data_IF_148190017093
#
_entry.id   IF_148190017093
#
_cell.length_a   1.000
_cell.length_b   1.000
_cell.length_c   1.000
_cell.angle_alpha   90.00
_cell.angle_beta   90.00
_cell.angle_gamma   90.00
#
_symmetry.space_group_name_H-M   'P 1'
#
loop_
_entity.id
_entity.type
_entity.pdbx_description
1 polymer ?
#
# COMPACT_ATOMS: atom_id res chain seq x y z
N UNK A 1 -12.45 -25.47 9.31
CA UNK A 1 -11.42 -24.32 8.87
C UNK A 1 -12.36 -23.14 9.16
N UNK A 2 -11.71 -21.99 9.67
CA UNK A 2 -12.54 -20.67 9.40
C UNK A 2 -12.72 -20.59 7.89
N UNK A 3 -13.60 -19.94 7.60
CA UNK A 3 -14.07 -19.32 5.95
C UNK A 3 -13.17 -18.02 5.69
N UNK A 4 -12.48 -18.29 4.79
CA UNK A 4 -11.72 -16.97 4.08
C UNK A 4 -12.19 -15.76 4.44
N UNK A 5 -13.71 -15.59 4.44
CA UNK A 5 -14.24 -14.18 4.34
C UNK A 5 -14.90 -13.93 5.50
N UNK A 6 -14.22 -14.55 6.79
CA UNK A 6 -14.52 -14.88 8.18
C UNK A 6 -14.73 -12.92 8.61
N UNK A 7 -13.67 -13.17 8.66
CA UNK A 7 -13.04 -11.75 8.92
C UNK A 7 -13.19 -10.32 8.02
N UNK A 8 -13.59 -10.34 6.71
CA UNK A 8 -14.46 -9.10 5.96
C UNK A 8 -15.88 -8.73 6.47
N UNK A 9 -16.79 -10.38 6.68
CA UNK A 9 -17.97 -10.50 7.33
C UNK A 9 -18.04 -9.87 8.08
N UNK A 10 -17.09 -10.07 9.39
CA UNK A 10 -17.32 -9.80 10.79
C UNK A 10 -17.39 -8.08 10.63
N UNK A 11 -16.17 -7.30 9.84
CA UNK A 11 -15.61 -6.26 9.92
C UNK A 11 -17.09 -4.98 9.26
N UNK A 12 -17.73 -6.27 8.28
CA UNK A 12 -19.09 -4.92 7.19
C UNK A 12 -19.79 -4.89 8.21
N UNK A 13 -20.20 -6.50 9.42
CA UNK A 13 -20.68 -5.74 10.73
C UNK A 13 -21.21 -4.77 11.65
N UNK A 14 -19.43 -4.26 11.89
CA UNK A 14 -19.25 -3.62 12.86
C UNK A 14 -19.44 -1.94 12.02
N UNK A 15 -18.75 -1.89 10.83
CA UNK A 15 -19.05 -0.38 9.96
C UNK A 15 -19.81 -0.61 8.39
N UNK A 16 -20.74 -0.39 8.02
CA UNK A 16 -21.09 -0.08 6.91
C UNK A 16 -19.89 0.75 5.84
N UNK A 17 -19.11 1.39 6.36
CA UNK A 17 -18.37 2.23 5.33
C UNK A 17 -17.16 1.94 6.15
N UNK A 18 -15.82 2.22 5.25
CA UNK A 18 -14.91 1.61 5.36
C UNK A 18 -13.69 2.38 4.19
N UNK A 19 -12.38 2.83 4.62
CA UNK A 19 -11.16 3.01 4.01
C UNK A 19 -10.26 2.54 3.83
N UNK A 20 -9.85 2.07 2.29
CA UNK A 20 -8.66 1.35 1.78
C UNK A 20 -7.44 1.50 1.91
N UNK A 21 -6.54 1.27 2.66
CA UNK A 21 -4.99 1.52 2.53
C UNK A 21 -4.75 0.42 1.56
N UNK A 22 -5.10 1.21 0.21
CA UNK A 22 -4.45 0.57 -1.50
C UNK A 22 -3.03 0.48 -1.69
N UNK A 23 -2.16 -0.26 -2.26
CA UNK A 23 -0.72 -0.03 -2.49
C UNK A 23 -0.49 -0.50 -3.82
N UNK A 24 -1.62 -0.86 -4.80
CA UNK A 24 -1.44 -2.24 -5.94
C UNK A 24 -0.63 -2.80 -5.71
N UNK A 25 -0.73 -3.66 -4.38
CA UNK A 25 0.31 -5.02 -4.42
C UNK A 25 -0.96 -5.81 -4.30
N UNK A 26 -0.67 -7.32 -4.50
CA UNK A 26 -1.40 -8.57 -4.49
C UNK A 26 -2.74 -8.40 -3.12
N UNK A 27 -1.83 -8.08 -1.84
CA UNK A 27 -3.13 -8.21 -0.81
C UNK A 27 -3.87 -6.90 -1.12
N UNK A 28 -3.37 -5.81 -0.99
CA UNK A 28 -4.39 -4.65 -1.23
C UNK A 28 -5.11 -4.15 -1.85
N UNK A 29 -4.99 -5.32 -2.94
CA UNK A 29 -6.00 -5.64 -4.34
C UNK A 29 -7.04 -6.37 -4.02
N UNK A 30 -6.91 -7.63 -3.02
CA UNK A 30 -7.45 -8.37 -2.94
C UNK A 30 -8.39 -7.79 -1.64
N UNK A 31 -7.88 -7.18 -0.76
CA UNK A 31 -8.52 -6.14 0.07
C UNK A 31 -9.35 -5.11 -0.19
N UNK A 32 -9.12 -4.38 -1.32
CA UNK A 32 -10.05 -3.28 -2.19
C UNK A 32 -11.08 -4.50 -2.74
N UNK A 33 -11.00 -5.17 -2.74
CA UNK A 33 -12.00 -6.21 -3.92
C UNK A 33 -13.11 -6.78 -3.16
N UNK A 34 -12.53 -7.11 -1.78
CA UNK A 34 -13.46 -7.82 -0.91
C UNK A 34 -14.23 -6.38 0.33
N UNK A 35 -13.47 -5.43 0.30
CA UNK A 35 -13.98 -4.36 1.05
C UNK A 35 -15.43 -3.85 -0.13
N UNK A 36 -14.94 -3.44 -1.64
CA UNK A 36 -16.04 -3.13 -2.72
C UNK A 36 -17.38 -4.25 -2.25
N UNK A 37 -17.16 -5.66 -1.98
CA UNK A 37 -18.15 -6.51 -2.36
C UNK A 37 -18.94 -6.66 -0.63
N UNK A 38 -18.74 -6.38 0.48
CA UNK A 38 -19.04 -6.38 1.78
C UNK A 38 -19.44 -5.01 2.21
N UNK A 39 -18.94 -3.81 2.09
CA UNK A 39 -19.50 -2.40 2.47
C UNK A 39 -20.21 -1.88 1.63
N UNK A 40 -20.96 -1.22 2.05
CA UNK A 40 -22.28 0.08 1.63
C UNK A 40 -21.20 1.22 0.99
N UNK A 41 -20.37 1.54 1.53
CA UNK A 41 -19.36 2.77 0.85
C UNK A 41 -18.00 2.40 1.32
N UNK A 42 -16.95 2.39 0.29
CA UNK A 42 -15.85 2.68 0.21
C UNK A 42 -15.06 3.35 -0.29
N UNK A 43 -13.91 4.14 0.58
CA UNK A 43 -13.00 4.82 0.23
C UNK A 43 -11.73 4.16 -0.05
N UNK A 44 -11.03 4.76 -0.84
CA UNK A 44 -9.30 3.95 -0.76
C UNK A 44 -8.51 5.44 -0.61
N UNK A 45 -7.01 5.40 -0.79
CA UNK A 45 -5.96 6.06 -0.68
C UNK A 45 -4.76 4.92 -1.20
N UNK A 46 -3.42 5.93 -1.38
CA UNK A 46 -2.42 5.23 -1.95
C UNK A 46 -1.57 5.89 -2.17
N UNK A 47 -0.31 5.43 -0.79
CA UNK A 47 0.72 6.18 -0.83
C UNK A 47 1.96 6.27 -1.63
N UNK A 48 2.03 7.33 -2.27
CA UNK A 48 3.29 6.80 -2.60
C UNK A 48 4.74 7.85 -2.52
N UNK A 49 5.98 6.66 -2.96
CA UNK A 49 7.19 7.40 -2.43
C UNK A 49 7.82 8.67 -3.57
N UNK A 50 7.28 8.49 -4.55
CA UNK A 50 7.51 9.41 -5.98
C UNK A 50 6.00 9.37 -6.36
N UNK A 51 5.72 10.62 -6.87
CA UNK A 51 4.52 11.02 -7.35
C UNK A 51 4.29 10.43 -9.02
N UNK A 52 2.92 10.02 -9.52
CA UNK A 52 3.00 9.67 -10.99
C UNK A 52 3.78 8.81 -11.93
N UNK A 53 4.18 7.43 -10.71
CA UNK A 53 4.94 6.57 -11.95
C UNK A 53 4.11 5.65 -12.40
N UNK A 54 4.47 5.54 -13.29
CA UNK A 54 3.25 4.76 -14.92
C UNK A 54 2.53 3.53 -14.30
N UNK A 55 3.52 2.71 -13.85
CA UNK A 55 3.32 1.58 -13.19
C UNK A 55 2.73 0.99 -12.20
N UNK A 56 2.81 2.52 -11.30
CA UNK A 56 1.51 2.49 -10.18
C UNK A 56 0.51 3.05 -10.60
N UNK A 57 0.07 4.37 -11.40
CA UNK A 57 -0.67 4.80 -12.05
C UNK A 57 -1.65 3.71 -12.54
N UNK A 58 -1.23 2.79 -13.76
CA UNK A 58 -1.82 2.26 -14.17
C UNK A 58 -2.87 1.24 -13.75
N UNK A 59 -2.30 0.61 -12.34
CA UNK A 59 -2.85 -0.44 -11.70
C UNK A 59 -3.92 0.71 -10.84
N UNK A 60 -3.39 1.76 -10.43
CA UNK A 60 -4.58 2.69 -9.26
C UNK A 60 -6.16 2.96 -10.47
N UNK A 61 -5.46 3.40 -11.79
CA UNK A 61 -6.47 3.58 -12.90
C UNK A 61 -7.60 2.57 -13.04
N UNK A 62 -6.83 1.46 -12.83
CA UNK A 62 -7.47 -0.06 -13.27
C UNK A 62 -8.52 -0.28 -12.35
N UNK A 63 -8.26 0.23 -11.07
CA UNK A 63 -9.08 -0.38 -9.99
C UNK A 63 -9.87 1.01 -9.24
N UNK A 64 -9.46 2.40 -10.29
CA UNK A 64 -10.56 3.41 -9.72
C UNK A 64 -11.57 2.60 -11.24
N UNK A 65 -11.59 2.76 -12.44
CA UNK A 65 -12.56 2.42 -13.29
C UNK A 65 -13.38 1.13 -13.31
N UNK A 66 -12.40 0.02 -12.27
CA UNK A 66 -13.19 -1.24 -12.34
C UNK A 66 -14.58 -0.94 -11.11
N UNK A 67 -14.47 0.20 -9.92
CA UNK A 67 -14.73 -0.26 -8.93
C UNK A 67 -15.97 1.27 -8.70
N UNK A 68 -15.59 2.22 -9.49
CA UNK A 68 -16.32 3.76 -9.97
C UNK A 68 -15.45 4.49 -8.46
N UNK A 69 -14.77 4.31 -8.21
CA UNK A 69 -14.30 5.37 -7.17
C UNK A 69 -12.97 5.97 -7.37
N UNK A 70 -13.13 6.79 -6.67
CA UNK A 70 -11.84 7.57 -6.53
C UNK A 70 -10.52 7.48 -5.81
N UNK A 71 -9.50 6.68 -6.14
CA UNK A 71 -8.22 6.92 -4.95
C UNK A 71 -7.60 8.06 -4.81
N UNK A 72 -7.47 8.54 -3.46
CA UNK A 72 -7.03 9.53 -2.96
C UNK A 72 -5.36 9.06 -2.97
N UNK A 73 -4.18 9.71 -3.68
CA UNK A 73 -3.01 9.85 -3.91
C UNK A 73 -2.25 10.85 -2.65
N UNK A 74 -1.71 10.54 -1.71
CA UNK A 74 -1.09 10.81 -1.10
C UNK A 74 0.61 10.58 -1.04
N UNK A 75 1.69 11.83 0.12
CA UNK A 75 2.68 11.02 0.16
C UNK A 75 2.60 10.15 1.10
N UNK A 76 3.55 9.30 0.93
CA UNK A 76 4.42 8.22 2.08
C UNK A 76 4.51 8.87 3.13
N UNK A 77 4.42 8.15 4.52
CA UNK A 77 4.74 9.33 5.69
C UNK A 77 6.47 9.28 5.79
N UNK A 78 7.16 7.98 5.15
CA UNK A 78 8.41 7.92 4.85
C UNK A 78 9.66 9.21 4.04
N UNK A 79 8.47 9.77 3.09
CA UNK A 79 8.83 10.44 2.50
C UNK A 79 9.38 12.15 3.11
N UNK A 80 8.66 12.17 4.26
CA UNK A 80 9.34 13.49 5.02
C UNK A 80 10.54 13.47 5.76
N UNK A 81 10.67 11.74 6.03
CA UNK A 81 11.65 11.07 6.76
C UNK A 81 13.28 11.31 6.00
N UNK A 82 12.60 10.84 4.37
CA UNK A 82 14.00 11.02 3.30
C UNK A 82 14.78 12.31 3.16
N UNK A 83 13.40 13.33 2.98
CA UNK A 83 14.06 14.81 3.24
C UNK A 83 14.54 15.23 4.22
N UNK A 84 14.36 14.70 4.96
CA UNK A 84 14.51 15.53 6.77
C UNK A 84 15.97 15.24 6.98
N UNK A 85 16.48 13.89 6.76
CA UNK A 85 17.18 13.01 7.06
C UNK A 85 18.55 13.24 6.06
N UNK A 86 17.83 13.53 4.56
CA UNK A 86 18.77 13.64 3.54
C UNK A 86 18.99 12.04 2.66
N UNK A 87 18.17 11.23 3.13
CA UNK A 87 18.29 9.99 2.24
C UNK A 87 18.15 10.05 1.07
N UNK A 88 18.91 10.39 0.29
CA UNK A 88 18.29 9.53 -1.53
C UNK A 88 18.84 11.20 -1.75
N UNK A 89 18.68 12.38 -1.01
CA UNK A 89 18.66 13.77 -1.71
C UNK A 89 19.25 14.57 -0.21
N UNK A 90 19.32 16.05 -0.91
CA UNK A 90 20.00 16.97 0.12
C UNK A 90 18.75 16.97 1.29
N UNK A 91 20.03 17.07 2.53
CA UNK A 91 18.87 17.26 3.94
C UNK A 91 18.37 18.56 3.91
N UNK A 92 17.37 18.64 4.26
CA UNK A 92 15.81 19.79 4.51
C UNK A 92 15.34 19.76 5.69
N UNK A 93 16.16 20.43 6.79
CA UNK A 93 15.98 20.16 8.33
C UNK A 93 14.02 21.14 9.04
N UNK A 94 13.96 21.90 7.65
CA UNK A 94 13.27 22.73 7.99
C UNK A 94 11.76 21.82 7.66
N UNK A 95 11.94 20.77 7.37
CA UNK A 95 10.58 19.59 6.76
C UNK A 95 9.84 19.20 7.88
N UNK A 96 8.85 19.14 8.21
CA UNK A 96 8.02 18.24 9.65
C UNK A 96 8.04 16.98 9.08
N UNK A 97 8.76 15.86 10.31
CA UNK A 97 7.81 14.49 10.18
C UNK A 97 6.83 14.25 10.23
N UNK A 98 6.14 13.54 9.14
CA UNK A 98 5.39 12.83 9.27
C UNK A 98 4.91 11.33 9.85
N UNK A 99 4.24 10.84 10.37
CA UNK A 99 3.88 9.71 11.05
C UNK A 99 2.84 8.91 11.07
N UNK A 100 3.10 7.81 10.30
CA UNK A 100 1.89 7.07 10.17
C UNK A 100 -0.03 7.09 10.98
N UNK A 101 0.21 7.60 11.85
CA UNK A 101 -1.26 8.00 12.27
C UNK A 101 -1.78 9.65 11.72
N UNK A 102 -0.79 10.16 11.52
CA UNK A 102 -1.36 11.73 10.56
C UNK A 102 -1.66 11.77 9.52
N UNK A 103 -1.04 10.84 8.61
CA UNK A 103 -1.47 9.80 7.32
C UNK A 103 -3.02 9.46 7.54
N UNK A 104 -3.21 8.64 8.50
CA UNK A 104 -4.66 7.79 8.70
C UNK A 104 -5.24 8.82 9.03
N UNK A 105 -5.15 9.89 10.42
CA UNK A 105 -6.26 10.87 10.88
C UNK A 105 -6.45 11.98 9.48
N UNK A 106 -5.69 12.35 8.46
CA UNK A 106 -5.61 12.88 7.22
C UNK A 106 -7.14 12.07 6.85
N UNK A 107 -6.67 11.22 6.58
CA UNK A 107 -7.61 9.97 5.22
C UNK A 107 -8.81 10.14 5.82
N UNK A 108 -9.30 10.19 7.18
CA UNK A 108 -10.70 9.92 7.97
C UNK A 108 -10.97 11.12 7.94
N UNK A 109 -10.05 12.33 8.09
CA UNK A 109 -11.11 13.89 7.69
C UNK A 109 -11.23 14.17 6.39
N UNK A 110 -11.10 13.67 5.53
CA UNK A 110 -11.15 13.77 3.98
C UNK A 110 -12.40 12.71 3.66
N UNK A 111 -12.39 11.83 4.28
CA UNK A 111 -13.51 11.17 3.92
C UNK A 111 -14.52 11.01 4.79
N UNK A 112 -14.54 11.29 6.06
CA UNK A 112 -15.47 11.41 7.22
C UNK A 112 -15.77 9.72 7.45
N UNK A 113 -14.83 8.57 7.04
CA UNK A 113 -14.89 7.27 7.34
C UNK A 113 -13.75 6.95 8.77
N UNK A 114 -13.93 6.85 9.87
CA UNK A 114 -13.66 6.51 10.74
C UNK A 114 -11.99 4.66 10.11
N UNK A 115 -13.33 4.12 9.78
CA UNK A 115 -12.37 2.47 9.41
C UNK A 115 -11.49 2.60 9.01
N UNK A 116 -10.39 1.95 8.57
CA UNK A 116 -9.54 1.69 7.32
C UNK A 116 -9.12 0.17 7.97
N UNK A 117 -9.59 -0.50 6.13
CA UNK A 117 -9.33 -1.91 5.78
C UNK A 117 -7.23 -1.86 5.53
N UNK A 118 -7.03 -2.80 5.68
CA UNK A 118 -5.04 -3.38 5.30
C UNK A 118 -5.15 -4.74 4.94
N UNK A 119 -4.20 -4.26 4.12
CA UNK A 119 -3.71 -6.01 3.70
C UNK A 119 -2.53 -6.58 4.22
N UNK A 120 -2.50 -6.33 5.33
CA UNK A 120 -1.60 -6.99 5.92
C UNK A 120 -2.17 -8.53 6.46
N UNK A 121 -0.96 -9.23 6.77
CA UNK A 121 -1.49 -11.04 6.83
C UNK A 121 -0.69 -11.32 7.69
N UNK A 122 -0.93 -12.55 8.98
CA UNK A 122 0.20 -13.26 10.13
C UNK A 122 0.65 -13.60 9.11
N UNK A 123 1.04 -14.04 8.34
CA UNK A 123 1.69 -15.06 7.21
C UNK A 123 3.19 -14.03 7.13
N UNK A 124 3.36 -12.49 6.75
CA UNK A 124 3.89 -11.62 6.34
C UNK A 124 5.46 -11.59 7.07
N UNK A 125 5.43 -11.69 8.48
CA UNK A 125 6.37 -11.11 9.34
C UNK A 125 5.83 -11.31 10.99
N UNK A 126 6.94 -11.93 12.07
CA UNK A 126 6.70 -12.31 13.19
C UNK A 126 6.67 -10.72 13.88
N UNK A 127 6.28 -9.52 13.14
CA UNK A 127 5.54 -8.53 13.86
C UNK A 127 4.40 -8.08 13.75
N UNK A 128 3.95 -7.96 12.45
CA UNK A 128 2.66 -8.38 12.29
C UNK A 128 1.74 -9.67 12.78
N UNK A 129 2.25 -10.59 12.69
CA UNK A 129 2.01 -11.98 13.82
C UNK A 129 1.59 -11.32 15.11
N UNK A 130 2.37 -10.54 15.71
CA UNK A 130 1.94 -10.20 17.04
C UNK A 130 1.13 -9.14 17.08
N UNK A 131 1.07 -8.24 16.10
CA UNK A 131 0.72 -6.95 16.08
C UNK A 131 -1.34 -7.81 15.73
N UNK A 132 -0.95 -8.35 14.80
CA UNK A 132 -2.71 -9.07 14.51
C UNK A 132 -3.34 -9.99 15.64
N UNK A 133 -2.54 -10.91 16.02
CA UNK A 133 -3.56 -11.71 17.00
C UNK A 133 -3.13 -10.85 18.58
N UNK A 134 -2.66 -9.83 18.74
CA UNK A 134 -2.79 -8.83 19.83
C UNK A 134 -4.54 -8.07 19.63
N UNK A 135 -4.64 -8.05 18.34
CA UNK A 135 -6.10 -6.92 18.11
C UNK A 135 -7.01 -7.55 17.65
N UNK A 136 -6.91 -8.80 17.41
CA UNK A 136 -7.69 -9.77 16.23
C UNK A 136 -7.60 -9.22 14.57
N UNK A 137 -8.71 -9.76 14.27
CA UNK A 137 -8.58 -9.25 12.67
C UNK A 137 -9.50 -7.47 13.01
N UNK A 138 -9.91 -7.10 13.94
CA UNK A 138 -11.03 -6.11 14.07
C UNK A 138 -9.80 -5.33 15.45
N UNK A 139 -9.60 -4.06 14.64
CA UNK A 139 -8.58 -3.53 15.72
C UNK A 139 -9.30 -2.28 16.07
N UNK A 140 -10.33 -2.43 17.04
CA UNK A 140 -11.17 -1.27 17.67
C UNK A 140 -10.43 -0.11 17.70
N UNK A 141 -9.38 -0.31 18.81
CA UNK A 141 -8.00 0.94 19.51
C UNK A 141 -7.26 1.44 18.45
N UNK A 142 -7.57 1.13 17.33
CA UNK A 142 -6.96 1.56 16.05
C UNK A 142 -7.97 1.83 15.18
N UNK A 143 -8.58 1.57 14.90
CA UNK A 143 -10.41 1.82 13.97
C UNK A 143 -9.19 1.10 12.77
N UNK A 144 -9.18 -0.09 12.54
CA UNK A 144 -8.45 -0.89 11.64
C UNK A 144 -8.78 -2.51 11.32
N UNK A 145 -9.31 -3.11 10.18
CA UNK A 145 -10.14 -4.28 9.97
C UNK A 145 -8.87 -5.29 9.14
N UNK A 146 -8.58 -6.06 9.16
CA UNK A 146 -7.64 -6.41 8.30
C UNK A 146 -8.39 -7.97 7.58
N UNK A 147 -8.80 -7.65 6.70
CA UNK A 147 -10.13 -8.25 5.87
C UNK A 147 -9.25 -9.78 5.48
N UNK A 148 -8.13 -9.61 5.49
CA UNK A 148 -6.96 -10.93 4.82
C UNK A 148 -6.21 -11.45 5.82
N UNK A 149 -6.16 -11.25 6.96
CA UNK A 149 -4.93 -11.41 8.23
C UNK A 149 -4.83 -13.05 8.13
N UNK A 150 -5.46 -14.20 8.48
CA UNK A 150 -5.39 -15.66 8.09
C UNK A 150 -4.68 -16.32 6.87
N UNK A 151 -5.27 -15.45 5.60
CA UNK A 151 -5.45 -15.69 4.28
C UNK A 151 -4.00 -15.93 3.65
N UNK A 152 -3.52 -17.14 3.01
CA UNK A 152 -2.35 -17.59 2.67
C UNK A 152 -1.76 -17.14 1.25
N UNK A 153 -0.69 -16.95 0.71
CA UNK A 153 -0.66 -16.78 -0.32
C UNK A 153 -1.03 -17.35 -1.58
N UNK A 154 -1.02 -18.46 -1.37
CA UNK A 154 -1.93 -18.99 -2.51
C UNK A 154 -3.47 -18.88 -2.71
N UNK A 155 -4.31 -18.33 -1.47
CA UNK A 155 -5.77 -17.81 -1.42
C UNK A 155 -5.42 -16.58 -2.19
N UNK A 156 -4.69 -15.85 -1.82
CA UNK A 156 -4.25 -14.54 -2.69
C UNK A 156 -3.95 -14.61 -4.31
N UNK A 157 -3.08 -15.15 -4.63
CA UNK A 157 -3.37 -16.06 -5.99
C UNK A 157 -4.65 -16.32 -6.60
N UNK A 158 -5.14 -17.09 -5.78
CA UNK A 158 -6.14 -18.07 -6.17
C UNK A 158 -7.21 -16.43 -6.80
N UNK A 159 -7.87 -16.05 -5.76
CA UNK A 159 -8.45 -15.02 -5.50
C UNK A 159 -8.36 -13.65 -6.55
N UNK A 160 -7.18 -13.40 -6.94
CA UNK A 160 -6.72 -12.48 -7.62
C UNK A 160 -7.00 -13.06 -9.47
N UNK A 161 -6.43 -14.53 -9.19
CA UNK A 161 -6.96 -15.20 -10.93
C UNK A 161 -8.39 -15.11 -10.86
N UNK A 162 -9.34 -15.73 -10.03
CA UNK A 162 -10.50 -15.89 -9.69
C UNK A 162 -11.79 -14.90 -10.54
N UNK A 163 -11.05 -13.43 -9.48
CA UNK A 163 -12.06 -12.27 -10.09
C UNK A 163 -11.18 -11.56 -11.10
N UNK A 164 -10.48 -12.31 -11.83
CA UNK A 164 -9.46 -11.04 -12.61
C UNK A 164 -8.96 -9.91 -12.75
N UNK A 165 -8.18 -10.06 -11.11
CA UNK A 165 -7.64 -8.53 -10.57
C UNK A 165 -6.39 -8.26 -11.01
N UNK A 166 -5.94 -7.09 -11.25
CA UNK A 166 -4.83 -6.62 -11.81
C UNK A 166 -3.91 -5.77 -10.33
N UNK A 167 -2.95 -6.66 -10.41
CA UNK A 167 -1.62 -5.96 -9.42
C UNK A 167 -0.69 -4.77 -10.28
N UNK A 168 0.27 -4.09 -10.33
CA UNK A 168 1.10 -2.95 -10.58
C UNK A 168 2.10 -3.80 -11.16
N UNK A 169 2.63 -3.92 -12.19
CA UNK A 169 3.27 -4.26 -13.27
C UNK A 169 4.78 -4.59 -12.38
N UNK A 170 5.34 -3.89 -11.13
CA UNK A 170 6.35 -3.85 -10.88
C UNK A 170 6.33 -4.68 -9.75
N UNK A 171 5.13 -4.61 -9.22
CA UNK A 171 4.85 -5.56 -8.64
C UNK A 171 5.12 -7.40 -8.48
N UNK A 172 5.00 -7.30 -9.79
CA UNK A 172 5.71 -8.84 -10.28
C UNK A 172 6.98 -8.95 -10.84
N UNK A 173 7.86 -7.74 -11.23
CA UNK A 173 8.84 -7.46 -11.40
C UNK A 173 10.09 -7.17 -10.22
N UNK A 174 9.74 -6.83 -8.92
CA UNK A 174 10.22 -7.00 -7.89
C UNK A 174 9.61 -7.92 -6.82
N UNK A 175 8.62 -8.44 -7.20
CA UNK A 175 8.10 -9.30 -5.96
C UNK A 175 7.25 -8.56 -4.83
N UNK A 176 7.36 -7.53 -4.91
CA UNK A 176 6.51 -6.99 -3.87
C UNK A 176 6.10 -5.13 -4.46
N UNK A 177 5.47 -4.57 -3.99
CA UNK A 177 5.27 -3.04 -4.25
C UNK A 177 6.20 -2.71 -3.59
N UNK A 178 6.83 -1.69 -4.17
CA UNK A 178 7.80 -0.49 -4.33
C UNK A 178 7.38 0.69 -3.24
N UNK A 179 8.42 -0.09 -2.40
CA UNK A 179 8.55 0.48 -0.34
C UNK A 179 9.86 1.34 -0.10
N UNK A 180 10.52 0.96 -1.26
CA UNK A 180 11.93 1.78 -0.73
C UNK A 180 12.63 1.87 -2.14
N UNK A 181 13.23 2.71 -2.08
CA UNK A 181 14.97 3.30 -3.06
C UNK A 181 16.43 2.49 -2.73
N UNK A 182 15.17 0.64 -2.62
CA UNK A 182 16.43 0.36 -2.81
C UNK A 182 17.58 -0.38 -3.45
N UNK A 183 18.53 -0.43 -4.02
CA UNK A 183 19.39 -0.77 -4.54
C UNK A 183 19.04 -1.47 -5.78
N UNK A 184 18.77 -2.55 -5.88
CA UNK A 184 18.29 -3.46 -6.31
C UNK A 184 17.12 -3.37 -7.17
N UNK A 185 16.05 -2.69 -6.90
CA UNK A 185 15.00 -2.32 -6.72
C UNK A 185 15.31 -1.48 -8.23
N UNK A 186 15.29 -0.22 -8.04
CA UNK A 186 16.66 0.85 -8.50
C UNK A 186 17.24 0.37 -9.71
N UNK A 187 17.99 -0.97 -9.70
CA UNK A 187 18.49 -1.33 -10.74
C UNK A 187 17.41 -1.68 -11.53
N UNK A 188 16.88 -2.76 -11.06
CA UNK A 188 15.20 -3.32 -11.99
C UNK A 188 14.40 -2.06 -12.85
N UNK A 189 14.12 -1.15 -12.41
CA UNK A 189 13.38 -0.40 -12.50
C UNK A 189 14.00 0.99 -13.59
N UNK A 190 15.60 1.26 -13.09
CA UNK A 190 15.91 1.86 -14.81
C UNK A 190 15.91 0.75 -15.86
N UNK A 191 16.23 -0.18 -15.78
CA UNK A 191 15.75 -1.23 -16.65
C UNK A 191 14.92 -1.18 -17.71
N UNK A 192 13.48 -1.75 -16.71
CA UNK A 192 12.42 -1.71 -17.51
C UNK A 192 11.20 -0.59 -17.03
N UNK A 193 11.57 0.44 -16.88
CA UNK A 193 11.10 1.46 -16.78
C UNK A 193 11.74 2.86 -16.32
N UNK A 194 12.77 3.41 -17.92
CA UNK A 194 13.66 3.59 -17.61
C UNK A 194 13.00 5.78 -17.16
N UNK A 195 12.03 5.97 -17.93
CA UNK A 195 11.12 7.31 -17.85
C UNK A 195 10.55 7.19 -16.38
N UNK A 196 10.63 6.39 -15.60
CA UNK A 196 10.20 6.30 -14.44
C UNK A 196 10.72 6.88 -13.33
N UNK A 197 12.32 5.83 -13.49
CA UNK A 197 13.70 6.16 -13.06
C UNK A 197 14.03 7.76 -13.14
N UNK A 198 14.15 8.46 -14.07
CA UNK A 198 14.26 9.67 -14.72
C UNK A 198 12.82 10.68 -13.28
N UNK A 199 11.84 10.19 -13.20
CA UNK A 199 11.23 10.81 -11.95
C UNK A 199 11.92 10.68 -11.13
N UNK A 200 11.97 9.52 -10.25
CA UNK A 200 12.38 9.45 -8.62
C UNK A 200 14.20 9.79 -8.94
N UNK A 201 14.68 9.98 -9.92
CA UNK A 201 16.08 10.76 -10.20
C UNK A 201 15.77 12.47 -9.62
N UNK A 202 14.77 12.92 -10.31
CA UNK A 202 14.49 14.26 -9.82
C UNK A 202 14.25 14.37 -8.67
N UNK A 203 13.48 13.65 -7.75
CA UNK A 203 13.02 13.95 -6.60
C UNK A 203 14.23 13.73 -5.75
N UNK A 204 14.90 12.54 -5.73
CA UNK A 204 15.93 11.36 -5.01
C UNK A 204 17.39 11.40 -5.88
N UNK A 205 17.63 12.93 -6.21
CA UNK A 205 19.13 12.94 -6.49
C UNK A 205 20.85 12.25 -6.41
N UNK A 206 20.72 11.48 -4.87
CA UNK A 206 21.70 10.93 -4.86
C UNK A 206 20.96 9.36 -4.72
N UNK A 207 19.58 8.80 -5.79
CA UNK A 207 19.61 7.29 -5.78
C UNK A 207 20.56 6.59 -6.48
N UNK A 208 21.01 7.08 -7.29
CA UNK A 208 22.24 6.68 -8.15
C UNK A 208 23.41 5.97 -7.19
N UNK A 209 24.19 6.78 -6.21
CA UNK A 209 25.03 6.58 -5.22
C UNK A 209 24.94 5.52 -4.72
N UNK A 210 23.60 4.59 -4.27
CA UNK A 210 23.61 3.50 -3.85
C UNK A 210 23.69 2.64 -4.76
N UNK A 211 23.00 2.17 -6.08
CA UNK A 211 22.93 1.53 -6.79
C UNK A 211 24.65 1.35 -7.37
N UNK A 212 25.42 2.26 -7.46
CA UNK A 212 27.34 2.13 -7.89
C UNK A 212 27.48 1.25 -6.94
N UNK A 213 27.09 1.21 -5.92
CA UNK A 213 27.96 0.31 -4.51
C UNK A 213 27.37 -1.31 -4.57
N UNK A 214 26.21 -1.43 -4.93
CA UNK A 214 25.52 -2.78 -4.85
C UNK A 214 26.41 -3.44 -6.46
N UNK A 215 26.81 -2.81 -7.20
CA UNK A 215 27.18 -3.40 -8.64
C UNK A 215 28.94 -3.56 -8.46
N UNK A 216 29.49 -3.28 -7.65
CA UNK A 216 31.28 -3.10 -7.30
C UNK A 216 31.15 -4.37 -6.41
#
# INVERSE_FOLDING_TARGET
MPNLFDAVKAASLVSKTVIVAFSAGKDSVVTLDLCYRHFERVEAFFMYQVPRLSFQESAIKFAEAKYGIEILRIPHFEVSDFLKYGAFCKQDTAVRRVKPLDVYNYVREQTGIHWIAAGERIADSIIRRAMIKQSSAIDAKRGRFYPVDEWTKADIVRYIDHHKLKISPEARLLGHSLRSLMPEDMMKIKQHYPDDYEKIRAMYPFVDASTMKAAA
#
